data_IF_144327646283
#
_entry.id   IF_144327646283
#
_cell.length_a   1.000
_cell.length_b   1.000
_cell.length_c   1.000
_cell.angle_alpha   90.00
_cell.angle_beta   90.00
_cell.angle_gamma   90.00
#
_symmetry.space_group_name_H-M   'P 1'
#
loop_
_entity.id
_entity.type
_entity.pdbx_description
1 polymer ?
#
# COMPACT_ATOMS: atom_id res chain seq x y z
N UNK A 1 -0.41 3.68 -11.36
CA UNK A 1 -1.47 3.34 -10.33
C UNK A 1 -2.50 4.10 -9.93
N UNK A 2 -2.03 5.06 -9.01
CA UNK A 2 -3.09 6.10 -8.88
C UNK A 2 -3.75 6.46 -10.27
N UNK A 3 -3.30 7.48 -11.27
CA UNK A 3 -3.73 8.23 -11.96
C UNK A 3 -4.95 7.28 -13.34
N UNK A 4 -4.29 5.96 -12.86
CA UNK A 4 -5.33 4.97 -13.45
C UNK A 4 -6.54 4.68 -12.49
N UNK A 5 -6.43 4.67 -11.63
CA UNK A 5 -7.79 4.09 -10.90
C UNK A 5 -8.70 5.50 -10.63
N UNK A 6 -7.97 6.53 -10.59
CA UNK A 6 -8.41 8.07 -10.62
C UNK A 6 -9.43 7.92 -11.68
N UNK A 7 -8.86 8.05 -13.20
CA UNK A 7 -9.44 7.51 -14.49
C UNK A 7 -10.87 6.70 -14.53
N UNK A 8 -10.50 5.37 -13.93
CA UNK A 8 -11.39 4.39 -13.63
C UNK A 8 -12.59 4.67 -12.85
N UNK A 9 -12.43 6.01 -11.90
CA UNK A 9 -13.59 6.20 -11.17
C UNK A 9 -14.30 7.12 -11.79
N UNK A 10 -13.98 8.26 -12.19
CA UNK A 10 -14.54 9.07 -13.65
C UNK A 10 -15.37 8.19 -14.47
N UNK A 11 -15.16 6.87 -14.78
CA UNK A 11 -15.53 6.75 -15.79
C UNK A 11 -16.53 5.72 -15.06
N UNK A 12 -16.64 5.06 -14.47
CA UNK A 12 -17.57 4.51 -13.43
C UNK A 12 -18.65 5.42 -12.83
N UNK A 13 -18.43 6.83 -12.18
CA UNK A 13 -18.75 7.77 -12.02
C UNK A 13 -19.64 7.82 -13.88
N UNK A 14 -19.43 8.47 -14.66
CA UNK A 14 -20.00 8.56 -15.67
C UNK A 14 -20.64 7.92 -16.61
N UNK A 15 -20.94 6.24 -16.36
CA UNK A 15 -21.55 5.08 -16.85
C UNK A 15 -22.58 5.12 -15.37
N UNK A 16 -22.69 5.55 -14.36
CA UNK A 16 -23.76 5.71 -13.32
C UNK A 16 -23.43 4.27 -12.78
N UNK A 17 -22.50 3.34 -12.22
CA UNK A 17 -22.11 2.62 -12.06
C UNK A 17 -21.12 2.35 -10.94
N UNK A 18 -21.11 1.60 -9.65
CA UNK A 18 -22.60 1.05 -9.54
C UNK A 18 -23.69 1.89 -9.59
N UNK A 19 -25.19 1.80 -9.45
CA UNK A 19 -26.38 1.61 -9.52
C UNK A 19 -27.07 2.59 -8.03
N UNK A 20 -25.96 2.24 -6.73
CA UNK A 20 -25.88 2.62 -5.66
C UNK A 20 -25.11 3.23 -5.08
N UNK A 21 -25.35 5.31 -5.26
CA UNK A 21 -24.58 6.34 -4.48
C UNK A 21 -23.91 5.45 -3.13
N UNK A 22 -24.94 4.95 -2.39
CA UNK A 22 -23.78 4.67 -0.92
C UNK A 22 -22.36 3.74 -1.14
N UNK A 23 -22.80 2.37 -2.27
CA UNK A 23 -21.87 1.88 -2.55
C UNK A 23 -20.67 2.63 -3.06
N UNK A 24 -21.50 3.71 -4.43
CA UNK A 24 -20.10 4.31 -4.99
C UNK A 24 -19.24 5.24 -3.94
N UNK A 25 -20.13 5.95 -3.22
CA UNK A 25 -19.15 6.71 -1.91
C UNK A 25 -18.37 6.08 -1.13
N UNK A 26 -18.68 4.73 -0.79
CA UNK A 26 -17.62 3.95 0.02
C UNK A 26 -16.56 3.74 -0.97
N UNK A 27 -16.81 3.56 -1.83
CA UNK A 27 -15.29 3.18 -3.07
C UNK A 27 -14.49 4.36 -3.03
N UNK A 28 -15.23 5.39 -3.04
CA UNK A 28 -14.61 6.40 -3.08
C UNK A 28 -13.76 6.67 -1.94
N UNK A 29 -14.29 6.73 -0.72
CA UNK A 29 -14.23 6.67 0.33
C UNK A 29 -12.82 5.84 0.36
N UNK A 30 -13.05 4.33 0.46
CA UNK A 30 -11.86 3.62 0.52
C UNK A 30 -10.52 4.01 -0.15
N UNK A 31 -11.16 4.39 -1.78
CA UNK A 31 -9.38 4.29 -2.39
C UNK A 31 -8.89 6.42 -1.86
N UNK A 32 -9.70 7.11 -1.15
CA UNK A 32 -9.04 8.35 -0.49
C UNK A 32 -8.32 7.59 0.91
N UNK A 33 -8.56 6.45 1.83
CA UNK A 33 -8.13 6.00 2.51
C UNK A 33 -6.55 5.24 2.38
N UNK A 34 -7.13 5.02 1.25
CA UNK A 34 -6.03 3.60 0.82
C UNK A 34 -5.17 4.24 0.38
N UNK A 35 -4.96 5.39 -0.84
CA UNK A 35 -4.22 6.66 -1.29
C UNK A 35 -3.48 7.33 0.28
N UNK A 36 -4.33 7.72 1.91
CA UNK A 36 -3.60 8.40 2.63
C UNK A 36 -2.53 7.40 3.30
N UNK A 37 -3.09 6.09 3.73
CA UNK A 37 -2.21 5.29 4.25
C UNK A 37 -1.02 5.05 3.40
N UNK A 38 -1.00 4.95 2.42
CA UNK A 38 0.21 4.16 0.73
C UNK A 38 1.42 5.68 1.30
N UNK A 39 0.45 7.15 1.40
CA UNK A 39 1.12 8.37 1.09
C UNK A 39 2.26 8.33 2.69
N UNK A 40 1.79 8.13 3.83
CA UNK A 40 2.06 7.55 5.20
C UNK A 40 3.27 6.79 4.93
N UNK A 41 2.63 5.62 4.41
CA UNK A 41 3.38 4.68 4.58
C UNK A 41 5.06 4.60 3.78
N UNK A 42 4.86 5.35 2.39
CA UNK A 42 6.26 5.70 1.90
C UNK A 42 6.79 6.33 2.14
N UNK A 43 6.36 7.55 2.88
CA UNK A 43 7.32 8.90 3.79
C UNK A 43 7.62 8.57 4.86
N UNK A 44 7.13 7.28 5.65
CA UNK A 44 7.83 6.58 6.52
C UNK A 44 8.62 5.90 6.53
N UNK A 45 8.89 5.35 5.19
CA UNK A 45 9.86 4.09 4.93
C UNK A 45 11.34 4.92 4.51
N UNK A 46 10.27 6.17 3.25
CA UNK A 46 12.18 7.23 2.94
C UNK A 46 12.83 7.22 4.63
N UNK A 47 11.78 8.16 5.12
CA UNK A 47 12.49 8.89 6.59
C UNK A 47 13.15 7.89 7.14
N UNK A 48 12.83 6.30 7.55
CA UNK A 48 13.36 5.26 8.39
C UNK A 48 14.70 4.93 7.25
N UNK A 49 14.45 4.91 6.28
CA UNK A 49 16.19 4.61 5.30
C UNK A 49 16.82 6.08 5.54
N UNK A 50 16.70 7.05 5.45
CA UNK A 50 17.47 8.29 5.66
C UNK A 50 17.98 8.55 6.79
N UNK A 51 16.85 8.33 8.12
CA UNK A 51 17.59 7.84 9.58
C UNK A 51 18.25 6.77 10.14
N UNK A 52 18.21 5.83 8.91
CA UNK A 52 19.11 4.48 9.82
C UNK A 52 17.88 4.11 11.28
N UNK A 53 16.74 4.21 11.56
CA UNK A 53 16.09 4.32 12.58
C UNK A 53 15.08 2.78 12.16
N UNK A 54 15.28 2.03 13.50
CA UNK A 54 15.11 0.40 13.53
C UNK A 54 13.65 0.60 13.72
N UNK A 55 12.94 1.20 14.66
CA UNK A 55 11.29 1.52 14.91
C UNK A 55 10.39 2.22 13.78
N UNK A 56 11.35 3.19 12.89
CA UNK A 56 10.26 3.47 11.79
C UNK A 56 10.52 2.57 10.46
N UNK A 57 11.48 1.78 10.03
CA UNK A 57 11.73 0.44 9.46
C UNK A 57 10.32 -0.55 10.13
N UNK A 58 10.34 -0.81 11.18
CA UNK A 58 9.28 -1.80 11.82
C UNK A 58 7.86 -1.29 11.63
N UNK A 59 7.62 0.38 12.04
CA UNK A 59 6.32 0.73 11.37
C UNK A 59 5.95 0.88 10.30
N UNK A 60 7.13 0.92 9.26
CA UNK A 60 6.34 1.25 7.79
C UNK A 60 6.34 -0.53 7.29
N UNK A 61 7.09 -1.56 7.65
CA UNK A 61 7.05 -2.96 7.63
C UNK A 61 5.30 -3.25 7.86
N UNK A 62 5.04 -3.32 9.17
CA UNK A 62 3.63 -3.53 9.51
C UNK A 62 2.69 -2.71 8.46
N UNK A 63 2.83 -1.31 8.44
CA UNK A 63 2.08 -0.73 6.95
C UNK A 63 1.55 -1.02 6.06
N UNK A 64 2.91 -1.98 5.18
CA UNK A 64 3.23 -2.66 4.33
C UNK A 64 2.17 -3.57 4.17
N UNK A 65 2.27 -4.57 5.57
CA UNK A 65 1.60 -5.45 5.31
C UNK A 65 -0.26 -5.33 5.63
N UNK A 66 -0.63 -4.31 6.08
CA UNK A 66 -1.77 -3.78 6.16
C UNK A 66 -2.33 -3.41 4.87
N UNK A 67 -0.94 -2.54 4.00
CA UNK A 67 -1.58 -2.15 2.57
C UNK A 67 -1.89 -3.50 1.86
N UNK A 68 -0.74 -4.64 1.86
CA UNK A 68 -0.87 -6.13 1.14
C UNK A 68 -2.05 -6.21 1.42
N UNK A 69 -3.36 -6.76 2.57
CA UNK A 69 -4.26 -6.89 2.88
C UNK A 69 -5.55 -6.24 2.37
N UNK A 70 -4.90 -4.86 2.54
CA UNK A 70 -6.31 -4.26 1.34
C UNK A 70 -6.58 -4.37 0.48
N UNK A 71 -5.46 -4.32 -0.31
CA UNK A 71 -5.22 -4.55 -1.79
C UNK A 71 -5.99 -6.06 -2.62
N UNK A 72 -4.99 -6.49 -1.43
CA UNK A 72 -5.64 -8.20 -1.59
C UNK A 72 -7.14 -8.16 -1.38
N UNK A 73 -7.81 -7.16 -0.57
CA UNK A 73 -9.24 -7.43 -0.35
C UNK A 73 -10.18 -6.65 -1.81
N UNK A 74 -9.24 -5.54 -2.05
CA UNK A 74 -10.32 -4.26 -3.17
C UNK A 74 -9.83 -5.30 -4.81
N UNK A 75 -8.63 -5.92 -4.69
CA UNK A 75 -8.06 -7.27 -5.91
C UNK A 75 -9.40 -7.99 -6.03
N UNK A 76 -9.80 -8.88 -4.81
CA UNK A 76 -10.66 -9.72 -4.95
C UNK A 76 -12.41 -9.21 -5.06
N UNK A 77 -12.22 -8.02 -4.93
CA UNK A 77 -13.82 -7.59 -5.33
C UNK A 77 -14.11 -7.27 -6.34
N UNK A 78 -12.97 -6.45 -7.18
CA UNK A 78 -12.88 -6.03 -8.20
C UNK A 78 -12.42 -6.99 -9.63
N UNK A 79 -12.37 -8.39 -9.11
CA UNK A 79 -11.93 -9.34 -10.38
C UNK A 79 -13.61 -9.84 -10.60
N UNK A 80 -14.83 -9.44 -10.54
CA UNK A 80 -15.96 -9.80 -10.64
C UNK A 80 -16.75 -8.37 -11.35
N UNK A 81 -15.97 -7.79 -11.57
CA UNK A 81 -16.59 -6.20 -12.04
C UNK A 81 -15.63 -5.44 -13.21
N UNK A 82 -14.51 -5.15 -12.81
CA UNK A 82 -13.65 -4.85 -13.53
C UNK A 82 -12.38 -5.36 -13.90
N UNK A 83 -12.16 -5.98 -14.83
CA UNK A 83 -10.77 -6.66 -15.43
C UNK A 83 -9.47 -5.70 -14.98
N UNK A 84 -9.86 -4.42 -15.71
CA UNK A 84 -8.75 -3.26 -15.44
C UNK A 84 -7.98 -3.19 -14.27
N UNK A 85 -9.09 -2.86 -13.15
CA UNK A 85 -8.89 -3.03 -11.78
C UNK A 85 -8.27 -4.18 -11.35
N UNK A 86 -8.55 -5.00 -11.77
CA UNK A 86 -8.03 -6.55 -11.30
C UNK A 86 -6.57 -6.07 -11.70
N UNK A 87 -6.60 -6.35 -13.13
CA UNK A 87 -4.65 -6.21 -13.55
C UNK A 87 -4.25 -5.16 -12.53
N UNK A 88 -4.49 -3.40 -12.50
CA UNK A 88 -4.52 -2.38 -11.67
C UNK A 88 -4.14 -3.23 -9.98
N UNK A 89 -4.68 -3.75 -9.42
CA UNK A 89 -4.53 -4.29 -8.11
C UNK A 89 -3.42 -5.13 -8.16
N UNK A 90 -3.42 -6.41 -8.95
CA UNK A 90 -2.40 -7.26 -9.50
C UNK A 90 -0.76 -6.79 -9.45
N UNK A 91 -0.83 -5.64 -10.03
CA UNK A 91 0.79 -4.48 -10.64
C UNK A 91 0.63 -4.25 -9.01
N UNK A 92 0.01 -3.66 -8.51
CA UNK A 92 0.43 -2.58 -7.00
C UNK A 92 0.44 -3.96 -5.81
N UNK A 93 -0.09 -4.86 -5.93
CA UNK A 93 0.08 -6.05 -5.30
C UNK A 93 2.03 -6.49 -5.44
N UNK A 94 2.23 -6.85 -6.64
CA UNK A 94 3.56 -7.46 -6.86
C UNK A 94 4.49 -6.20 -6.80
N UNK A 95 4.49 -4.86 -6.81
CA UNK A 95 5.40 -3.44 -5.91
C UNK A 95 4.98 -3.81 -4.33
N UNK A 96 4.10 -3.64 -3.92
CA UNK A 96 4.44 -4.06 -2.65
C UNK A 96 5.10 -5.17 -1.93
N UNK A 97 4.73 -6.47 -3.09
CA UNK A 97 5.84 -7.53 -2.43
C UNK A 97 7.44 -7.72 -2.78
N UNK A 98 7.77 -6.45 -3.58
CA UNK A 98 9.07 -6.09 -3.94
C UNK A 98 9.19 -4.99 -2.71
N UNK A 99 8.42 -4.62 -2.43
CA UNK A 99 8.83 -3.43 -1.42
C UNK A 99 8.83 -4.21 0.43
N UNK A 100 8.05 -5.07 0.36
CA UNK A 100 8.44 -6.16 1.41
C UNK A 100 9.86 -6.89 1.82
N UNK A 101 10.49 -7.22 0.54
CA UNK A 101 11.90 -8.19 0.34
C UNK A 101 12.81 -6.58 0.56
N UNK A 102 12.47 -5.54 0.06
CA UNK A 102 13.82 -4.20 0.23
C UNK A 102 13.88 -3.87 1.95
N UNK A 103 12.33 -4.11 2.31
CA UNK A 103 12.52 -3.70 3.83
C UNK A 103 12.81 -4.59 4.88
N UNK A 104 12.83 -6.06 4.39
CA UNK A 104 13.55 -6.78 5.49
C UNK A 104 14.77 -7.32 5.30
N UNK A 105 15.32 -6.49 3.91
CA UNK A 105 16.82 -6.56 3.68
C UNK A 105 17.22 -5.15 4.66
N UNK A 106 16.42 -3.99 4.60
CA UNK A 106 17.28 -2.89 5.60
C UNK A 106 17.45 -3.32 6.78
N UNK A 107 16.04 -3.83 7.36
CA UNK A 107 15.92 -4.47 8.88
C UNK A 107 17.26 -5.64 9.43
N UNK A 108 17.41 -6.40 8.41
CA UNK A 108 18.48 -7.16 8.15
C UNK A 108 20.09 -6.95 8.19
N UNK A 109 19.84 -5.54 7.54
CA UNK A 109 21.44 -4.64 7.49
C UNK A 109 21.55 -3.70 8.88
N UNK A 110 20.68 -2.64 9.52
CA UNK A 110 20.20 -2.67 10.62
C UNK A 110 20.33 -3.40 11.70
N UNK A 111 20.20 -4.68 11.77
CA UNK A 111 20.45 -5.35 12.55
C UNK A 111 21.55 -6.02 12.96
N UNK A 112 22.71 -5.70 11.84
CA UNK A 112 23.90 -6.04 11.94
C UNK A 112 24.35 -5.29 12.19
N UNK A 113 24.57 -4.04 12.06
CA UNK A 113 25.02 -2.56 12.16
C UNK A 113 25.03 -2.12 13.45
N UNK A 114 23.57 -2.34 14.47
CA UNK A 114 23.86 -2.20 15.55
C UNK A 114 24.95 -2.60 16.75
N UNK A 115 25.64 -2.23 17.23
CA UNK A 115 26.88 -2.65 17.77
C UNK A 115 26.55 -3.48 19.22
N UNK A 116 27.36 -4.37 19.38
CA UNK A 116 27.14 -5.04 20.54
C UNK A 116 27.43 -4.72 21.43
N UNK A 117 26.14 -4.09 22.50
CA UNK A 117 26.47 -3.23 23.74
C UNK A 117 28.06 -4.24 24.34
N UNK A 118 29.02 -3.25 24.81
CA UNK A 118 30.42 -3.32 25.10
C UNK A 118 29.64 -3.28 26.71
N UNK A 119 28.91 -3.92 27.61
CA UNK A 119 29.41 -3.94 28.85
C UNK A 119 30.95 -4.64 29.36
N UNK A 120 31.52 -3.32 29.30
CA UNK A 120 32.88 -3.53 30.17
C UNK A 120 32.01 -3.57 32.06
#
# INVERSE_FOLDING_TARGET
WFVAEILIFVWKGLIGWPSNWTIYGFEIFALCLTLTLEYIRLELIIYANLTEQLFHTMCGFLLTLISIVSILYWTIWQWLVLKLEFVLGCSQLGLCFFELILVITAFMSFCKKSPKQKTD
#
